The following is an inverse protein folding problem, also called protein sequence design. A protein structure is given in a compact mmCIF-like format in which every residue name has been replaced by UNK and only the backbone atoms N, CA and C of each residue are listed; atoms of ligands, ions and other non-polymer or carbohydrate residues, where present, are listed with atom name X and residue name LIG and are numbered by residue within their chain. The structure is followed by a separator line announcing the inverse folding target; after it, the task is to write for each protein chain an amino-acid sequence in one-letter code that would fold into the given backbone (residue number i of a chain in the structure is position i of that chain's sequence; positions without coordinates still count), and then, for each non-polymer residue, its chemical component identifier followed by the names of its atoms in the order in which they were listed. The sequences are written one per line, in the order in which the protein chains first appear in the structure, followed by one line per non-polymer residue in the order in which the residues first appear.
data_IF_927822307022
#
_entry.id   IF_927822307022
#
_cell.length_a   1.000
_cell.length_b   1.000
_cell.length_c   1.000
_cell.angle_alpha   90.00
_cell.angle_beta   90.00
_cell.angle_gamma   90.00
#
_symmetry.space_group_name_H-M   'P 1'
#
loop_
_entity.id
_entity.type
_entity.pdbx_description
1 polymer ?
#
# COMPACT_ATOMS: atom_id res chain seq x y z
N UNK A 1 -0.73 -18.48 19.45
CA UNK A 1 -0.31 -16.80 18.47
C UNK A 1 1.51 -17.14 18.38
N UNK A 2 2.41 -17.11 19.62
CA UNK A 2 3.95 -16.37 19.19
C UNK A 2 4.43 -18.23 19.32
N UNK A 3 4.40 -19.61 20.03
CA UNK A 3 5.24 -20.55 19.76
C UNK A 3 4.29 -21.62 18.72
N UNK A 4 3.01 -21.34 18.06
CA UNK A 4 2.86 -22.18 17.19
C UNK A 4 1.68 -21.47 15.99
N UNK A 5 1.45 -20.17 15.83
CA UNK A 5 0.81 -19.14 15.29
C UNK A 5 1.52 -18.86 14.17
N UNK A 6 2.70 -19.30 13.35
CA UNK A 6 3.50 -19.04 12.30
C UNK A 6 2.75 -19.67 10.70
N UNK A 7 1.90 -20.70 10.48
CA UNK A 7 1.41 -21.69 9.96
C UNK A 7 0.98 -20.93 8.70
N UNK A 8 0.39 -19.85 9.07
CA UNK A 8 -0.65 -18.86 8.33
C UNK A 8 0.84 -18.17 6.76
N UNK A 9 1.83 -18.32 7.05
CA UNK A 9 2.81 -17.77 5.86
C UNK A 9 2.49 -19.11 4.67
N UNK A 10 2.79 -19.94 5.23
CA UNK A 10 2.53 -21.45 4.14
C UNK A 10 1.00 -21.70 4.06
N UNK A 11 -0.36 -20.59 3.39
CA UNK A 11 -1.24 -20.64 3.39
C UNK A 11 -1.57 -20.78 2.16
N UNK A 12 -2.53 -22.10 1.31
CA UNK A 12 -2.30 -21.47 0.00
C UNK A 12 -3.22 -20.49 -0.77
N UNK A 13 -4.48 -19.51 0.63
CA UNK A 13 -4.72 -18.43 0.41
C UNK A 13 -3.94 -17.80 0.61
N UNK A 14 -2.39 -17.51 0.42
CA UNK A 14 -1.50 -16.32 0.53
C UNK A 14 -1.55 -15.54 -0.77
N UNK A 15 -1.91 -14.65 -1.25
CA UNK A 15 -1.62 -13.95 -2.35
C UNK A 15 0.32 -13.73 -2.94
N UNK A 16 0.28 -14.08 -3.41
CA UNK A 16 1.89 -14.41 -4.38
C UNK A 16 2.37 -13.39 -5.91
N UNK A 17 0.81 -12.68 -5.78
CA UNK A 17 1.16 -12.02 -7.04
C UNK A 17 0.15 -10.37 -7.24
N UNK A 18 0.64 -9.55 -7.48
CA UNK A 18 -0.68 -8.86 -8.01
C UNK A 18 -1.85 -8.77 -8.65
N UNK A 19 -2.94 -8.39 -8.09
CA UNK A 19 -4.26 -8.12 -8.30
C UNK A 19 -4.80 -6.90 -8.55
N UNK A 20 -5.10 -6.97 -10.21
CA UNK A 20 -5.78 -5.78 -10.70
C UNK A 20 -7.01 -5.76 -11.05
N UNK A 21 -7.88 -5.19 -10.61
CA UNK A 21 -9.61 -4.87 -10.36
C UNK A 21 -9.96 -4.79 -12.10
N UNK A 22 -10.51 -5.96 -13.19
CA UNK A 22 -10.38 -5.13 -14.13
C UNK A 22 -12.37 -5.49 -14.54
N UNK A 23 -12.91 -4.66 -14.76
CA UNK A 23 -14.70 -5.06 -15.28
C UNK A 23 -15.08 -5.83 -14.20
N UNK A 24 -14.62 -5.02 -13.08
CA UNK A 24 -15.46 -5.89 -11.79
C UNK A 24 -14.45 -6.68 -10.96
N UNK A 25 -13.75 -7.51 -11.83
CA UNK A 25 -13.24 -8.74 -11.15
C UNK A 25 -11.74 -8.47 -10.88
N UNK A 26 -11.41 -9.71 -10.13
CA UNK A 26 -9.79 -9.37 -9.87
C UNK A 26 -8.77 -10.38 -10.60
N UNK A 27 -8.03 -10.26 -11.37
CA UNK A 27 -7.12 -10.78 -12.47
C UNK A 27 -5.69 -10.61 -12.08
N UNK A 28 -5.12 -11.55 -12.30
CA UNK A 28 -3.45 -11.80 -12.06
C UNK A 28 -2.47 -10.21 -12.84
N UNK A 29 -1.67 -9.80 -12.47
CA UNK A 29 -0.98 -8.72 -12.92
C UNK A 29 0.54 -8.73 -12.77
N UNK A 30 1.38 -8.13 -13.33
CA UNK A 30 2.92 -8.28 -13.30
C UNK A 30 3.10 -7.02 -12.33
N UNK A 31 4.42 -7.45 -11.84
CA UNK A 31 4.73 -6.37 -10.67
C UNK A 31 5.02 -4.86 -11.31
N UNK A 32 5.29 -4.88 -12.54
CA UNK A 32 5.55 -3.66 -13.56
C UNK A 32 4.45 -2.92 -13.94
N UNK A 33 3.07 -3.40 -14.18
CA UNK A 33 1.89 -3.81 -14.54
C UNK A 33 1.29 -2.74 -13.38
N UNK A 34 1.26 -3.31 -12.64
CA UNK A 34 0.98 -3.03 -11.50
C UNK A 34 1.41 -1.40 -10.53
N UNK A 35 2.79 -1.42 -10.85
CA UNK A 35 3.42 -0.55 -10.30
C UNK A 35 3.25 1.21 -11.22
N UNK A 36 3.44 0.61 -12.66
CA UNK A 36 2.93 1.81 -13.57
C UNK A 36 1.22 2.67 -13.15
N UNK A 37 0.99 1.44 -13.61
CA UNK A 37 -0.73 1.81 -12.75
C UNK A 37 -0.99 2.32 -11.54
N UNK A 38 -0.47 2.21 -10.76
CA UNK A 38 -0.46 2.82 -9.53
C UNK A 38 0.05 4.34 -9.87
N UNK A 39 1.28 4.17 -10.10
CA UNK A 39 2.20 5.59 -10.60
C UNK A 39 1.38 6.77 -11.52
N UNK A 40 0.92 6.18 -12.34
CA UNK A 40 -0.11 6.86 -12.90
C UNK A 40 -1.89 7.57 -12.13
N UNK A 41 -1.75 6.44 -11.34
CA UNK A 41 -2.98 6.79 -10.64
C UNK A 41 -3.06 7.96 -9.98
N UNK A 42 -1.91 8.03 -9.46
CA UNK A 42 -1.13 8.95 -8.20
C UNK A 42 -1.39 10.57 -8.77
N UNK A 43 -0.52 10.48 -9.55
CA UNK A 43 0.41 11.19 -10.36
C UNK A 43 -0.99 12.50 -10.91
N UNK A 44 -2.03 11.75 -11.63
CA UNK A 44 -3.19 12.11 -12.10
C UNK A 44 -4.05 12.61 -10.95
N UNK A 45 -4.25 11.73 -9.72
CA UNK A 45 -4.81 12.43 -8.67
C UNK A 45 -4.14 13.66 -8.04
N UNK A 46 -2.67 13.90 -8.07
CA UNK A 46 -2.17 14.51 -7.28
C UNK A 46 -2.37 15.97 -7.92
N UNK A 47 -1.91 15.26 -9.66
CA UNK A 47 -2.27 16.80 -10.43
C UNK A 47 -3.53 17.54 -10.20
N UNK A 48 -4.41 16.49 -10.51
CA UNK A 48 -6.12 17.57 -10.60
C UNK A 48 -6.88 17.63 -9.24
N UNK A 49 -6.83 17.16 -8.15
CA UNK A 49 -6.92 17.52 -6.88
C UNK A 49 -5.94 18.25 -5.66
N UNK A 50 -4.39 18.19 -6.04
CA UNK A 50 -3.56 18.86 -4.98
C UNK A 50 -3.45 17.42 -4.33
N UNK A 51 -1.81 17.66 -3.47
CA UNK A 51 -1.48 16.81 -2.62
C UNK A 51 -2.10 15.93 -1.37
N UNK A 52 -2.99 16.53 -1.12
CA UNK A 52 -4.17 16.16 0.16
C UNK A 52 -5.41 15.44 -0.50
N UNK A 53 -5.28 15.56 -1.99
CA UNK A 53 -5.75 13.72 -2.40
C UNK A 53 -5.79 12.92 -1.62
N UNK A 54 -4.02 12.71 -1.44
CA UNK A 54 -3.79 11.44 -1.30
C UNK A 54 -3.63 10.88 0.66
N UNK A 55 -4.08 9.60 0.86
CA UNK A 55 -3.60 9.39 2.05
C UNK A 55 -3.06 7.77 2.19
N UNK A 56 -1.95 8.14 3.13
CA UNK A 56 -1.55 6.35 3.36
C UNK A 56 -1.93 6.02 5.01
N UNK A 57 -2.66 4.87 5.06
CA UNK A 57 -2.39 3.79 6.03
C UNK A 57 -1.53 3.31 6.24
N UNK A 58 -0.53 3.13 7.22
CA UNK A 58 0.63 1.93 7.41
C UNK A 58 -0.10 1.00 8.44
N UNK A 59 1.15 0.25 9.03
CA UNK A 59 0.49 -1.05 10.07
C UNK A 59 1.64 -0.71 11.60
N UNK A 60 1.08 -1.21 12.31
CA UNK A 60 2.26 -1.57 13.83
C UNK A 60 2.26 -3.27 13.53
N UNK A 61 2.42 -3.35 12.66
CA UNK A 61 2.75 -5.16 12.20
C UNK A 61 3.56 -5.08 11.44
N UNK A 62 3.99 -3.96 10.88
CA UNK A 62 5.00 -3.63 10.16
C UNK A 62 6.45 -3.23 10.98
N UNK A 63 7.71 -3.25 10.06
CA UNK A 63 8.30 -2.68 10.43
C UNK A 63 8.98 -1.07 10.54
N UNK A 64 9.66 -0.78 11.66
CA UNK A 64 9.66 0.52 11.79
C UNK A 64 10.33 1.40 10.51
N UNK A 65 11.02 0.49 9.63
CA UNK A 65 11.98 1.13 8.38
C UNK A 65 10.64 1.07 7.56
N UNK A 66 9.75 0.19 7.61
CA UNK A 66 8.61 0.33 6.35
C UNK A 66 7.92 1.49 6.91
N UNK A 67 7.46 1.90 8.18
CA UNK A 67 6.95 3.12 8.46
C UNK A 67 7.61 4.56 8.06
N UNK A 68 8.62 4.40 8.22
CA UNK A 68 9.63 5.27 8.05
C UNK A 68 9.87 5.69 6.54
N UNK A 69 9.69 4.51 5.59
CA UNK A 69 9.48 4.82 4.36
C UNK A 69 8.06 5.33 3.80
N UNK A 70 7.07 4.43 4.10
CA UNK A 70 5.31 5.08 3.75
C UNK A 70 5.39 6.36 4.25
N UNK A 71 5.74 7.48 5.58
CA UNK A 71 5.60 8.35 6.04
C UNK A 71 6.57 9.37 5.30
N UNK A 72 7.78 8.88 4.99
CA UNK A 72 8.37 9.65 3.93
C UNK A 72 7.94 9.92 2.27
N UNK A 73 7.52 9.06 1.64
CA UNK A 73 6.69 8.90 0.16
C UNK A 73 5.64 9.46 1.13
N UNK A 74 4.53 9.88 1.44
CA UNK A 74 3.63 10.47 1.91
C UNK A 74 4.24 11.86 1.86
N UNK A 75 5.23 12.38 2.52
CA UNK A 75 5.72 13.77 2.73
C UNK A 75 6.21 14.58 1.84
N UNK A 76 7.18 13.18 1.53
CA UNK A 76 8.17 13.67 0.63
C UNK A 76 8.19 14.05 -1.22
N UNK A 77 7.34 12.99 -1.12
CA UNK A 77 7.05 12.71 -2.59
C UNK A 77 5.65 13.03 -2.93
N UNK A 78 4.46 12.42 -2.23
CA UNK A 78 3.16 12.45 -2.76
C UNK A 78 2.85 14.32 -1.69
N UNK A 79 3.54 15.30 -0.92
CA UNK A 79 3.76 16.09 -0.30
C UNK A 79 2.32 16.93 0.60
N UNK A 80 2.10 15.26 1.19
CA UNK A 80 0.96 15.84 2.15
C UNK A 80 0.94 15.04 3.63
N UNK A 81 0.79 15.60 4.45
CA UNK A 81 0.73 14.72 5.81
C UNK A 81 -0.38 13.68 6.24
N UNK A 82 -1.08 13.56 5.40
CA UNK A 82 -2.49 12.42 5.16
C UNK A 82 -1.75 11.19 5.42
N UNK A 83 -0.69 10.53 6.90
CA UNK A 83 -0.32 9.88 6.69
C UNK A 83 -0.60 9.11 8.46
N UNK A 84 -0.87 7.99 8.21
CA UNK A 84 -1.76 7.55 9.66
C UNK A 84 -1.19 5.75 9.46
N UNK A 85 -1.76 5.67 11.08
CA UNK A 85 -1.91 3.66 11.55
C UNK A 85 -2.31 2.80 12.56
N UNK A 86 -2.22 2.37 12.50
CA UNK A 86 -3.62 1.42 13.00
C UNK A 86 -3.97 1.68 14.91
N UNK A 87 -2.43 1.88 15.22
CA UNK A 87 -2.30 2.20 16.81
C UNK A 87 -2.31 3.33 17.20
N UNK A 88 -3.39 4.33 16.72
CA UNK A 88 -3.78 5.92 17.28
C UNK A 88 -4.35 5.35 18.89
N UNK A 89 -3.20 5.61 19.66
CA UNK A 89 -3.83 5.99 21.05
C UNK A 89 -4.11 7.35 21.68
#
# INVERSE_FOLDING_TARGET
KGRFGWDYIYSEQRLTTPLIKKNGQFEPATWDEAMDLIALKFNEIKSKYGPDSFAALSSARCTNEENFLVQKFSRAVMETNNVDHCART
#
